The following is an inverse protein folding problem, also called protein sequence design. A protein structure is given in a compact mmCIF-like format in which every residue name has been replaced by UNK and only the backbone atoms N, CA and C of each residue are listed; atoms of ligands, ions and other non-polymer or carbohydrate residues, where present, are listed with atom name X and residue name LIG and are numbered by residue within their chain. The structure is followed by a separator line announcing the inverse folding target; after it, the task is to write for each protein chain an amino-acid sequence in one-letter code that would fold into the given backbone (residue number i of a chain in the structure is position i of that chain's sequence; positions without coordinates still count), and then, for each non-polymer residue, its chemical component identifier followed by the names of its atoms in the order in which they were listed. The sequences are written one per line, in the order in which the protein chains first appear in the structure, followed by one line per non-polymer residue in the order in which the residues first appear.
data_IF_879226039781
#
_entry.id   IF_879226039781
#
_cell.length_a   1.000
_cell.length_b   1.000
_cell.length_c   1.000
_cell.angle_alpha   90.00
_cell.angle_beta   90.00
_cell.angle_gamma   90.00
#
_symmetry.space_group_name_H-M   'P 1'
#
loop_
_entity.id
_entity.type
_entity.pdbx_description
1 polymer ?
#
# COMPACT_ATOMS: atom_id res chain seq x y z
N UNK A 1 -16.94 -45.29 23.40
CA UNK A 1 -17.40 -46.34 22.25
C UNK A 1 -16.54 -47.33 22.46
N UNK A 2 -16.18 -48.36 22.45
CA UNK A 2 -15.01 -49.49 22.33
C UNK A 2 -14.37 -49.13 20.93
N UNK A 3 -12.95 -49.47 20.55
CA UNK A 3 -12.33 -49.74 19.38
C UNK A 3 -12.57 -51.34 19.10
N UNK A 4 -13.11 -51.41 17.65
CA UNK A 4 -13.09 -53.16 17.51
C UNK A 4 -11.70 -53.91 17.52
N UNK A 5 -11.71 -54.85 17.88
CA UNK A 5 -10.49 -55.67 18.30
C UNK A 5 -10.13 -56.64 17.10
N UNK A 6 -8.69 -56.45 17.18
CA UNK A 6 -8.08 -57.64 16.05
C UNK A 6 -9.05 -58.87 16.08
N UNK A 7 -9.17 -59.24 14.28
CA UNK A 7 -10.22 -59.96 13.99
C UNK A 7 -11.83 -59.94 14.16
N UNK A 8 -11.98 -58.87 14.73
CA UNK A 8 -13.69 -58.13 14.45
C UNK A 8 -13.91 -57.97 12.96
N UNK A 9 -14.95 -58.27 12.86
CA UNK A 9 -15.64 -58.01 11.14
C UNK A 9 -15.69 -56.46 11.18
N UNK A 10 -15.66 -55.67 9.95
CA UNK A 10 -15.80 -54.56 9.40
C UNK A 10 -16.44 -54.73 8.32
N UNK A 11 -16.94 -53.74 8.21
CA UNK A 11 -18.13 -53.26 6.84
C UNK A 11 -18.05 -51.93 5.88
N UNK A 12 -17.36 -51.68 5.02
CA UNK A 12 -17.33 -50.25 4.57
C UNK A 12 -18.22 -49.92 3.57
N UNK A 13 -18.66 -48.94 3.61
CA UNK A 13 -19.73 -48.59 2.83
C UNK A 13 -19.44 -47.32 1.82
N UNK A 14 -19.65 -47.70 0.73
CA UNK A 14 -18.74 -47.16 -0.24
C UNK A 14 -19.99 -45.76 -0.82
N UNK A 15 -19.50 -45.14 -0.98
CA UNK A 15 -20.48 -43.83 -1.98
C UNK A 15 -20.75 -44.59 -2.97
N UNK A 16 -22.64 -44.11 -3.09
CA UNK A 16 -23.26 -44.86 -4.42
C UNK A 16 -24.77 -43.92 -4.75
N UNK A 17 -24.91 -43.73 -5.97
CA UNK A 17 -26.37 -43.16 -5.92
C UNK A 17 -27.29 -44.05 -6.28
N UNK A 18 -26.91 -45.70 -5.82
CA UNK A 18 -27.96 -46.76 -6.79
C UNK A 18 -29.12 -46.72 -5.05
N UNK A 19 -30.25 -47.71 -5.16
CA UNK A 19 -30.51 -47.64 -4.18
C UNK A 19 -30.78 -48.58 -3.92
N UNK A 20 -29.65 -49.48 -3.96
CA UNK A 20 -29.21 -50.80 -2.85
C UNK A 20 -27.55 -50.59 -2.87
N UNK A 21 -27.34 -50.62 -1.80
CA UNK A 21 -25.60 -50.39 -1.63
C UNK A 21 -25.33 -51.39 -1.29
N UNK A 22 -24.26 -52.43 -1.77
CA UNK A 22 -23.33 -53.45 -1.19
C UNK A 22 -21.80 -52.75 -0.36
N UNK A 23 -21.82 -53.39 0.64
CA UNK A 23 -20.87 -53.07 1.85
C UNK A 23 -19.91 -54.42 0.89
N UNK A 24 -18.75 -53.55 1.13
CA UNK A 24 -17.31 -54.20 1.13
C UNK A 24 -17.27 -54.61 2.69
N UNK A 25 -16.70 -55.80 3.26
CA UNK A 25 -17.09 -56.21 4.59
C UNK A 25 -15.33 -57.17 4.03
N UNK A 26 -14.84 -57.30 5.49
CA UNK A 26 -13.42 -57.52 5.66
C UNK A 26 -13.35 -57.65 7.30
N UNK A 27 -12.26 -58.06 8.04
CA UNK A 27 -11.83 -58.25 9.08
C UNK A 27 -10.37 -57.27 9.66
N UNK A 28 -10.38 -56.37 10.84
CA UNK A 28 -9.98 -55.76 11.32
C UNK A 28 -8.27 -56.69 11.98
N UNK A 29 -7.29 -56.63 10.72
CA UNK A 29 -6.26 -57.36 10.85
C UNK A 29 -5.15 -56.63 12.09
N UNK A 30 -5.44 -55.25 12.17
CA UNK A 30 -4.13 -54.63 12.93
C UNK A 30 -4.82 -53.30 13.50
N UNK A 31 -4.78 -53.25 14.83
CA UNK A 31 -5.06 -51.88 15.56
C UNK A 31 -3.59 -50.89 15.77
N UNK A 32 -3.53 -50.04 15.61
CA UNK A 32 -1.99 -49.04 16.00
C UNK A 32 -3.04 -47.83 16.62
N UNK A 33 -1.96 -46.82 17.40
CA UNK A 33 -1.89 -45.70 17.73
C UNK A 33 -1.48 -44.09 16.92
N UNK A 34 -2.37 -43.26 16.87
CA UNK A 34 -2.09 -42.37 16.03
C UNK A 34 -2.10 -41.20 16.92
N UNK A 35 -1.09 -40.16 16.67
CA UNK A 35 -1.47 -39.12 17.50
C UNK A 35 -1.18 -39.51 19.27
N UNK A 36 -0.44 -40.36 19.84
CA UNK A 36 -0.56 -40.90 20.78
C UNK A 36 -1.78 -41.96 21.63
N UNK A 37 -3.04 -41.25 21.06
CA UNK A 37 -4.49 -41.93 21.67
C UNK A 37 -5.12 -42.71 20.56
N UNK A 38 -5.43 -42.02 19.72
CA UNK A 38 -6.45 -42.26 18.48
C UNK A 38 -5.98 -43.75 17.64
N UNK A 39 -7.35 -44.42 17.32
CA UNK A 39 -7.06 -45.79 16.88
C UNK A 39 -6.70 -45.20 15.12
N UNK A 40 -5.53 -46.52 14.64
CA UNK A 40 -5.34 -46.36 13.58
C UNK A 40 -5.66 -47.97 13.00
N UNK A 41 -6.27 -47.97 11.83
CA UNK A 41 -6.77 -49.56 11.27
C UNK A 41 -6.28 -50.03 10.46
N UNK A 42 -5.71 -51.46 9.89
CA UNK A 42 -5.64 -51.71 9.07
C UNK A 42 -6.26 -53.16 8.96
N UNK A 43 -7.47 -53.06 7.84
CA UNK A 43 -8.61 -53.84 7.01
C UNK A 43 -7.97 -54.65 6.68
N UNK A 44 -8.75 -56.17 6.41
CA UNK A 44 -8.12 -56.97 5.42
C UNK A 44 -9.19 -57.19 4.24
N UNK A 45 -9.64 -55.86 3.45
CA UNK A 45 -10.83 -56.11 2.59
C UNK A 45 -10.16 -54.74 1.41
N UNK A 46 -10.84 -55.37 0.33
CA UNK A 46 -10.18 -54.24 -0.76
C UNK A 46 -10.91 -53.44 -0.76
N UNK A 47 -9.88 -52.20 -1.41
CA UNK A 47 -10.31 -50.89 -1.28
C UNK A 47 -10.47 -49.81 -2.97
N UNK A 48 -11.31 -49.56 -3.56
CA UNK A 48 -10.75 -49.07 -4.36
C UNK A 48 -11.34 -47.22 -4.68
N UNK A 49 -10.63 -46.62 -5.75
CA UNK A 49 -10.04 -45.21 -5.28
C UNK A 49 -11.91 -44.41 -5.11
N UNK A 50 -12.79 -44.85 -5.61
CA UNK A 50 -14.20 -44.07 -5.22
C UNK A 50 -14.35 -44.33 -3.59
N UNK A 51 -13.69 -45.35 -3.04
CA UNK A 51 -14.03 -45.70 -1.82
C UNK A 51 -13.17 -44.83 -0.55
N UNK A 52 -11.99 -44.09 -1.01
CA UNK A 52 -11.52 -43.45 -0.21
C UNK A 52 -12.30 -42.47 0.55
N UNK A 53 -11.98 -42.25 2.14
CA UNK A 53 -13.09 -41.28 3.19
C UNK A 53 -14.20 -41.96 3.13
N UNK A 54 -14.86 -43.61 2.70
CA UNK A 54 -15.77 -43.71 2.95
C UNK A 54 -15.78 -44.14 4.55
N UNK A 55 -17.25 -44.08 5.49
CA UNK A 55 -17.18 -44.81 6.47
C UNK A 55 -16.58 -46.16 6.48
N UNK A 56 -16.19 -46.67 7.79
CA UNK A 56 -15.70 -48.07 8.08
C UNK A 56 -17.15 -48.31 9.45
N UNK A 57 -17.63 -49.40 9.13
CA UNK A 57 -18.69 -49.83 10.69
C UNK A 57 -18.18 -51.35 11.38
N UNK A 58 -18.43 -51.13 12.31
CA UNK A 58 -18.91 -52.80 13.47
C UNK A 58 -19.88 -53.22 12.91
N UNK A 59 -20.34 -54.77 13.32
CA UNK A 59 -21.60 -55.46 12.91
C UNK A 59 -22.48 -54.92 13.74
N UNK A 60 -22.90 -53.69 14.19
CA UNK A 60 -23.94 -52.80 15.38
C UNK A 60 -24.04 -51.38 14.22
N UNK A 61 -23.42 -51.66 13.34
CA UNK A 61 -23.77 -50.41 12.43
C UNK A 61 -23.02 -48.95 12.53
N UNK A 62 -22.13 -49.61 13.40
CA UNK A 62 -21.13 -48.01 14.35
C UNK A 62 -20.26 -47.61 13.86
N UNK A 63 -19.98 -46.24 13.37
CA UNK A 63 -18.54 -46.30 12.05
C UNK A 63 -17.53 -45.94 13.50
N UNK A 64 -16.37 -46.62 13.22
CA UNK A 64 -15.12 -46.49 13.99
C UNK A 64 -14.14 -46.16 13.07
N UNK A 65 -14.26 -46.07 11.89
CA UNK A 65 -13.24 -45.57 11.38
C UNK A 65 -13.72 -45.10 9.75
N UNK A 66 -12.57 -43.67 8.88
CA UNK A 66 -12.56 -43.60 7.81
C UNK A 66 -11.62 -44.16 6.97
N UNK A 67 -12.04 -44.82 6.19
CA UNK A 67 -11.25 -45.39 5.08
C UNK A 67 -10.27 -44.35 4.46
N UNK A 68 -8.84 -45.50 4.47
CA UNK A 68 -7.96 -44.30 3.79
C UNK A 68 -7.07 -45.08 2.67
N UNK A 69 -6.46 -44.77 1.43
CA UNK A 69 -5.76 -45.12 0.83
C UNK A 69 -4.68 -45.42 1.21
N UNK A 70 -3.58 -46.77 1.06
CA UNK A 70 -2.19 -47.12 1.36
C UNK A 70 -1.58 -46.50 -0.16
N UNK A 71 -0.55 -45.89 0.74
CA UNK A 71 0.49 -45.10 0.04
C UNK A 71 1.66 -46.66 -1.24
N UNK A 72 1.45 -47.53 -0.34
CA UNK A 72 2.12 -48.88 -0.78
C UNK A 72 1.34 -49.39 -1.61
N UNK A 73 2.04 -50.74 -2.48
CA UNK A 73 1.57 -51.53 -3.43
C UNK A 73 0.73 -52.26 -3.19
N UNK A 74 0.23 -52.70 -2.21
CA UNK A 74 -0.84 -53.99 -1.83
C UNK A 74 -2.01 -53.23 -1.68
N UNK A 75 -3.23 -52.42 -2.60
CA UNK A 75 -4.36 -52.29 -1.97
C UNK A 75 -5.61 -53.59 -2.32
N UNK A 76 -5.15 -54.36 -2.86
CA UNK A 76 -5.85 -55.47 -3.31
C UNK A 76 -6.81 -56.25 -2.02
N UNK A 77 -5.71 -56.19 -1.28
CA UNK A 77 -6.20 -57.10 -0.36
C UNK A 77 -6.28 -56.48 1.47
N UNK A 78 -5.57 -55.60 1.27
CA UNK A 78 -5.73 -54.38 2.40
C UNK A 78 -5.78 -52.71 2.63
N UNK A 79 -6.65 -52.41 3.27
CA UNK A 79 -6.40 -50.95 3.41
C UNK A 79 -6.66 -50.97 4.95
N UNK A 80 -6.80 -48.95 4.92
CA UNK A 80 -6.29 -48.47 6.36
C UNK A 80 -7.85 -47.97 6.66
N UNK A 81 -8.08 -47.48 7.69
CA UNK A 81 -8.81 -46.72 8.72
C UNK A 81 -8.15 -45.64 9.71
N UNK A 82 -8.71 -44.29 9.66
CA UNK A 82 -8.41 -43.43 10.40
C UNK A 82 -9.59 -43.66 11.52
N UNK A 83 -9.04 -43.48 13.04
CA UNK A 83 -10.27 -43.64 13.82
C UNK A 83 -11.24 -42.67 14.14
N UNK A 84 -12.76 -42.98 13.74
CA UNK A 84 -13.98 -41.96 13.82
C UNK A 84 -13.58 -40.52 14.99
N UNK A 85 -13.25 -41.32 16.40
CA UNK A 85 -12.92 -40.43 17.11
C UNK A 85 -11.72 -39.28 17.32
N UNK A 86 -10.36 -39.50 16.40
CA UNK A 86 -9.39 -38.78 15.50
C UNK A 86 -10.31 -37.71 14.52
N UNK A 87 -10.74 -37.98 13.85
CA UNK A 87 -11.53 -37.10 12.76
C UNK A 87 -13.08 -36.42 13.22
N UNK A 88 -13.12 -36.39 14.48
CA UNK A 88 -14.39 -35.81 15.51
C UNK A 88 -13.89 -35.43 16.57
N UNK A 89 -12.95 -34.99 16.89
CA UNK A 89 -11.37 -34.71 17.48
C UNK A 89 -11.19 -33.46 16.65
N UNK A 90 -11.25 -33.65 15.24
CA UNK A 90 -10.36 -32.59 14.57
C UNK A 90 -11.15 -31.03 14.70
N UNK A 91 -10.34 -30.21 15.04
CA UNK A 91 -11.17 -28.77 14.92
C UNK A 91 -10.52 -27.37 13.71
N UNK A 92 -11.62 -26.62 13.51
CA UNK A 92 -10.98 -25.55 12.49
C UNK A 92 -10.51 -24.73 13.68
N UNK A 93 -9.55 -24.16 12.99
CA UNK A 93 -8.55 -22.98 13.48
C UNK A 93 -8.11 -21.94 12.79
N UNK A 94 -7.89 -21.01 13.37
CA UNK A 94 -7.57 -19.23 12.22
C UNK A 94 -6.43 -19.87 11.28
N UNK A 95 -5.56 -20.83 11.93
CA UNK A 95 -4.54 -21.63 11.01
C UNK A 95 -4.99 -22.11 10.19
N UNK A 96 -6.01 -23.25 9.91
CA UNK A 96 -6.24 -24.45 9.21
C UNK A 96 -6.73 -23.92 7.77
N UNK A 97 -6.18 -22.47 7.48
CA UNK A 97 -6.11 -22.11 6.17
C UNK A 97 -4.97 -22.16 5.63
N UNK A 98 -3.92 -22.17 6.27
CA UNK A 98 -2.95 -22.27 5.90
C UNK A 98 -2.16 -23.92 5.88
N UNK A 99 -3.05 -24.68 6.04
CA UNK A 99 -2.96 -25.92 6.22
C UNK A 99 -2.67 -26.82 4.47
N UNK A 100 -1.47 -26.91 4.36
CA UNK A 100 -0.95 -27.86 3.36
C UNK A 100 -2.03 -29.17 2.43
N UNK A 101 -2.39 -29.84 3.73
CA UNK A 101 -3.77 -31.09 3.74
C UNK A 101 -4.51 -30.69 3.76
N UNK A 102 -5.09 -29.88 4.29
CA UNK A 102 -6.47 -28.66 4.14
C UNK A 102 -6.56 -28.53 2.46
N UNK A 103 -5.52 -27.74 2.02
CA UNK A 103 -6.23 -26.82 1.29
C UNK A 103 -6.07 -27.85 -0.61
N UNK A 104 -5.57 -29.02 -0.08
CA UNK A 104 -5.80 -30.00 -0.99
C UNK A 104 -7.09 -31.00 -0.73
N UNK A 105 -8.04 -30.53 -0.13
CA UNK A 105 -9.12 -30.87 -0.01
C UNK A 105 -10.60 -30.25 -0.89
N UNK A 106 -11.23 -30.56 -1.66
CA UNK A 106 -12.04 -29.44 -2.63
C UNK A 106 -13.49 -29.62 -1.82
N UNK A 107 -13.16 -29.78 -0.47
CA UNK A 107 -14.98 -29.47 0.31
C UNK A 107 -14.38 -28.36 1.23
N UNK A 108 -15.97 -27.31 0.94
CA UNK A 108 -15.19 -26.21 1.66
C UNK A 108 -15.19 -26.13 3.37
N UNK A 109 -13.91 -25.37 3.96
CA UNK A 109 -14.48 -25.73 5.09
C UNK A 109 -14.51 -24.52 6.29
N UNK A 110 -15.29 -24.70 6.63
CA UNK A 110 -16.35 -24.44 8.07
C UNK A 110 -15.42 -23.23 8.65
N UNK A 111 -15.96 -22.02 9.12
CA UNK A 111 -15.37 -21.27 10.09
C UNK A 111 -14.91 -22.05 11.74
N UNK A 112 -14.49 -21.41 11.98
CA UNK A 112 -13.78 -21.96 13.89
C UNK A 112 -14.94 -21.40 14.53
N UNK A 113 -15.28 -22.21 15.75
CA UNK A 113 -16.57 -22.40 16.42
C UNK A 113 -16.88 -20.92 17.42
N UNK A 114 -15.39 -20.48 17.71
CA UNK A 114 -15.45 -18.96 18.44
C UNK A 114 -14.99 -17.86 17.51
N UNK A 115 -15.65 -16.89 18.13
CA UNK A 115 -15.92 -15.44 17.22
C UNK A 115 -14.21 -14.90 17.22
N UNK A 116 -13.56 -14.97 17.96
CA UNK A 116 -11.78 -14.67 17.93
C UNK A 116 -11.13 -15.16 16.94
N UNK A 117 -11.52 -16.51 16.90
CA UNK A 117 -10.52 -17.20 15.74
C UNK A 117 -10.98 -17.37 14.56
N UNK A 118 -12.60 -17.00 14.28
CA UNK A 118 -13.53 -16.91 13.48
C UNK A 118 -12.72 -15.41 12.53
N UNK A 119 -13.06 -14.45 13.31
CA UNK A 119 -12.46 -13.15 12.76
C UNK A 119 -10.44 -13.01 12.16
N UNK A 120 -9.96 -14.01 12.72
CA UNK A 120 -8.54 -14.31 12.09
C UNK A 120 -8.65 -15.03 11.33
N UNK A 121 -9.00 -15.89 11.00
CA UNK A 121 -9.56 -16.80 10.16
C UNK A 121 -10.12 -16.28 8.59
N UNK A 122 -11.21 -14.77 8.49
CA UNK A 122 -11.51 -14.21 7.91
C UNK A 122 -10.39 -13.10 7.34
N UNK A 123 -9.19 -12.99 8.15
CA UNK A 123 -8.22 -12.01 8.24
C UNK A 123 -7.77 -12.42 6.81
N UNK A 124 -7.06 -13.58 7.14
CA UNK A 124 -6.36 -14.93 6.58
C UNK A 124 -6.67 -15.16 5.61
N UNK A 125 -8.41 -15.36 5.36
CA UNK A 125 -8.94 -15.75 4.06
C UNK A 125 -8.93 -14.69 2.97
N UNK A 126 -9.14 -13.38 3.37
CA UNK A 126 -8.98 -12.09 2.75
C UNK A 126 -8.08 -12.33 1.65
N UNK A 127 -6.85 -12.63 1.69
CA UNK A 127 -5.95 -12.57 0.26
C UNK A 127 -5.28 -13.81 0.09
N UNK A 128 -6.65 -15.12 0.26
CA UNK A 128 -6.24 -16.25 -0.23
C UNK A 128 -7.55 -16.76 -1.35
N UNK A 129 -8.29 -16.58 -0.37
CA UNK A 129 -9.93 -17.08 -1.58
C UNK A 129 -9.94 -16.10 -2.71
N UNK A 130 -10.54 -16.69 -3.70
CA UNK A 130 -10.82 -15.94 -5.23
C UNK A 130 -12.70 -14.82 -4.35
N UNK A 131 -12.96 -14.38 -5.45
CA UNK A 131 -13.88 -12.98 -4.37
C UNK A 131 -15.09 -13.59 -3.96
N UNK A 132 -15.58 -14.33 -4.90
CA UNK A 132 -17.09 -15.34 -4.37
C UNK A 132 -17.16 -16.55 -3.19
N UNK A 133 -15.68 -16.82 -2.92
CA UNK A 133 -15.59 -17.90 -1.85
C UNK A 133 -15.51 -16.73 -0.85
N UNK A 134 -15.11 -16.13 -1.23
CA UNK A 134 -14.54 -14.87 0.66
C UNK A 134 -16.37 -14.25 0.55
N UNK A 135 -16.33 -14.10 -0.27
CA UNK A 135 -18.43 -13.71 0.00
C UNK A 135 -19.00 -14.66 0.78
N UNK A 136 -18.77 -15.62 0.43
CA UNK A 136 -19.83 -16.98 0.67
C UNK A 136 -19.16 -16.97 2.28
N UNK A 137 -17.84 -17.29 2.57
CA UNK A 137 -17.41 -16.96 3.90
C UNK A 137 -17.93 -15.98 5.12
N UNK A 138 -18.03 -14.50 4.37
CA UNK A 138 -18.63 -13.61 5.39
C UNK A 138 -20.29 -13.62 5.27
N UNK A 139 -20.75 -14.33 4.74
CA UNK A 139 -22.07 -14.43 4.89
C UNK A 139 -22.11 -15.70 5.82
N UNK A 140 -21.36 -16.88 6.31
CA UNK A 140 -21.35 -17.39 7.24
C UNK A 140 -20.96 -17.13 8.54
N UNK A 141 -19.87 -16.26 8.36
CA UNK A 141 -19.57 -15.53 9.68
C UNK A 141 -20.98 -14.71 10.22
N UNK A 142 -21.88 -14.27 9.10
CA UNK A 142 -22.39 -13.30 9.65
C UNK A 142 -23.63 -14.44 10.22
N UNK A 143 -23.65 -15.44 9.61
CA UNK A 143 -25.04 -16.20 10.04
C UNK A 143 -24.31 -17.05 11.42
N UNK A 144 -23.23 -17.31 11.36
CA UNK A 144 -22.84 -17.59 12.53
C UNK A 144 -22.79 -17.14 13.94
N UNK A 145 -22.14 -15.47 13.98
CA UNK A 145 -22.32 -14.73 14.47
C UNK A 145 -23.12 -12.93 14.30
N UNK A 146 -23.92 -12.83 14.25
CA UNK A 146 -24.77 -11.79 13.64
C UNK A 146 -25.37 -11.03 14.52
N UNK A 147 -24.36 -11.19 15.96
CA UNK A 147 -24.17 -9.95 16.50
C UNK A 147 -23.09 -9.25 16.87
N UNK A 148 -22.42 -9.68 16.26
CA UNK A 148 -20.35 -9.26 15.37
C UNK A 148 -20.59 -7.95 14.42
N UNK A 149 -20.60 -6.40 14.64
CA UNK A 149 -20.17 -5.53 13.71
C UNK A 149 -19.32 -6.04 12.86
N UNK A 150 -18.32 -6.67 12.85
CA UNK A 150 -17.07 -6.57 11.98
C UNK A 150 -17.37 -7.66 10.83
N UNK A 151 -17.81 -8.56 11.16
CA UNK A 151 -18.63 -9.21 9.74
C UNK A 151 -19.35 -8.58 9.11
N UNK A 152 -20.61 -7.52 9.30
CA UNK A 152 -21.15 -6.78 8.34
C UNK A 152 -19.99 -6.15 7.04
N UNK A 153 -18.50 -5.12 8.30
CA UNK A 153 -18.23 -4.19 8.01
C UNK A 153 -17.11 -4.75 7.17
N UNK A 154 -16.77 -5.86 6.99
CA UNK A 154 -16.11 -6.50 5.94
C UNK A 154 -16.88 -6.67 4.90
N UNK A 155 -17.85 -7.54 5.10
CA UNK A 155 -18.71 -7.31 4.16
C UNK A 155 -19.18 -5.96 3.24
N UNK A 156 -19.67 -5.00 3.84
CA UNK A 156 -19.59 -4.04 3.25
C UNK A 156 -18.00 -3.25 2.44
N UNK A 157 -17.42 -3.50 2.84
CA UNK A 157 -16.01 -3.12 2.22
C UNK A 157 -15.96 -3.94 0.94
N UNK A 158 -15.60 -5.48 1.52
CA UNK A 158 -15.99 -6.20 0.15
C UNK A 158 -16.96 -5.35 -1.51
N UNK A 159 -18.30 -4.92 -0.63
CA UNK A 159 -19.26 -5.06 -1.66
C UNK A 159 -18.89 -3.55 -2.50
N UNK A 160 -18.64 -2.95 -1.02
CA UNK A 160 -18.08 -1.28 -2.10
C UNK A 160 -16.46 -1.60 -3.13
N UNK A 161 -15.55 -2.64 -2.69
CA UNK A 161 -14.72 -2.57 -3.85
C UNK A 161 -15.51 -3.33 -4.96
N UNK A 162 -16.36 -3.51 -5.11
CA UNK A 162 -17.35 -4.43 -6.29
C UNK A 162 -18.09 -3.06 -6.94
N UNK A 163 -18.15 -1.67 -6.34
CA UNK A 163 -19.60 -0.88 -6.28
C UNK A 163 -18.48 0.06 -7.69
N UNK A 164 -17.26 -0.48 -7.95
CA UNK A 164 -16.71 0.91 -9.17
C UNK A 164 -17.69 0.30 -10.11
N UNK A 165 -17.92 -0.68 -10.40
CA UNK A 165 -18.23 -0.89 -11.93
C UNK A 165 -19.95 -1.35 -11.95
N UNK A 166 -20.33 -1.40 -11.16
CA UNK A 166 -22.05 -1.38 -10.54
C UNK A 166 -22.45 -0.88 -9.08
N UNK A 167 -22.61 0.32 -9.53
CA UNK A 167 -23.38 1.38 -8.07
C UNK A 167 -24.31 0.26 -7.15
N UNK A 168 -25.30 -0.52 -7.58
CA UNK A 168 -26.00 -1.47 -7.04
C UNK A 168 -25.50 -1.75 -5.63
N UNK A 169 -23.68 -2.19 -5.70
CA UNK A 169 -23.53 -2.76 -4.76
C UNK A 169 -22.82 -1.54 -3.88
N UNK A 170 -23.10 -0.65 -4.11
CA UNK A 170 -23.03 0.68 -2.78
C UNK A 170 -24.40 0.13 -1.94
N UNK A 171 -25.30 0.08 -2.66
CA UNK A 171 -26.52 -0.39 -1.78
C UNK A 171 -26.11 -1.46 -0.95
N UNK A 172 -25.80 -2.21 -1.20
CA UNK A 172 -25.88 -3.79 -0.06
C UNK A 172 -24.51 -2.94 0.85
N UNK A 173 -23.63 -2.35 0.31
CA UNK A 173 -22.75 -2.15 1.71
C UNK A 173 -23.06 -1.03 2.55
N UNK A 174 -24.30 0.13 2.05
CA UNK A 174 -24.97 0.76 3.23
C UNK A 174 -25.69 0.07 4.05
N UNK A 175 -26.23 -1.14 3.34
CA UNK A 175 -27.23 -1.82 4.20
C UNK A 175 -26.45 -2.82 5.18
N UNK A 176 -25.18 -3.27 4.84
CA UNK A 176 -24.21 -3.95 6.32
C UNK A 176 -23.94 -3.04 7.32
N UNK A 177 -23.33 -1.62 6.04
CA UNK A 177 -23.22 -0.08 7.42
C UNK A 177 -24.34 -0.31 8.55
N UNK A 178 -25.66 -0.21 7.80
CA UNK A 178 -26.50 0.18 8.76
C UNK A 178 -27.19 -1.06 9.96
N UNK A 179 -26.84 -2.48 9.51
CA UNK A 179 -27.08 -3.49 10.31
C UNK A 179 -25.87 -3.37 11.07
N UNK A 180 -23.89 -3.29 11.07
CA UNK A 180 -23.21 -3.26 11.99
C UNK A 180 -23.28 -1.97 12.67
N UNK A 181 -24.25 -0.74 12.70
CA UNK A 181 -24.88 0.35 13.49
C UNK A 181 -25.42 -0.08 14.50
N UNK A 182 -26.77 -0.96 14.24
CA UNK A 182 -27.71 -2.04 14.40
C UNK A 182 -26.83 -2.73 15.79
N UNK A 183 -26.01 -3.69 16.16
CA UNK A 183 -25.60 -4.54 16.28
C UNK A 183 -24.16 -4.11 17.40
N UNK A 184 -23.79 -2.82 16.63
CA UNK A 184 -22.33 -2.65 17.55
C UNK A 184 -22.64 -2.32 19.17
N UNK A 185 -22.04 -2.74 20.19
CA UNK A 185 -21.89 -1.99 21.28
C UNK A 185 -21.62 -0.60 21.60
N UNK A 186 -20.65 -0.40 20.52
CA UNK A 186 -19.89 0.32 20.42
C UNK A 186 -19.57 1.30 19.07
N UNK A 187 -19.92 2.01 18.34
CA UNK A 187 -20.00 2.50 17.46
C UNK A 187 -19.19 3.65 16.68
N UNK A 188 -17.92 3.84 17.28
CA UNK A 188 -17.25 4.48 17.10
C UNK A 188 -16.29 4.28 15.96
N UNK A 189 -15.66 2.74 16.02
CA UNK A 189 -15.19 2.03 14.70
C UNK A 189 -16.14 1.50 13.44
N UNK A 190 -17.52 1.89 14.02
CA UNK A 190 -18.28 1.31 12.20
C UNK A 190 -18.17 3.05 12.22
N UNK A 191 -18.61 4.03 12.58
CA UNK A 191 -18.59 5.44 11.61
C UNK A 191 -17.65 5.93 11.32
N UNK A 192 -16.06 5.20 11.80
CA UNK A 192 -15.03 5.39 11.08
C UNK A 192 -15.02 4.70 10.24
N UNK A 193 -15.29 3.35 9.88
CA UNK A 193 -14.96 2.78 9.11
C UNK A 193 -15.93 3.51 7.45
N UNK A 194 -16.96 3.51 8.08
CA UNK A 194 -18.30 4.26 7.54
C UNK A 194 -17.57 5.45 6.19
N UNK A 195 -17.04 6.59 7.17
CA UNK A 195 -15.83 7.46 6.96
C UNK A 195 -14.85 7.19 6.17
N UNK A 196 -14.42 6.37 6.36
CA UNK A 196 -13.10 6.03 5.87
C UNK A 196 -13.05 5.83 4.23
N UNK A 197 -14.48 4.92 4.14
CA UNK A 197 -14.78 3.81 3.16
C UNK A 197 -15.23 5.37 2.11
N UNK A 198 -16.01 6.18 2.38
CA UNK A 198 -16.29 7.35 1.46
C UNK A 198 -15.71 8.33 1.09
N UNK A 199 -15.01 8.48 1.80
CA UNK A 199 -13.27 9.11 1.89
C UNK A 199 -12.60 8.24 1.06
N UNK A 200 -12.10 7.34 0.53
CA UNK A 200 -11.39 6.41 -0.33
C UNK A 200 -12.21 6.49 -1.65
N UNK A 201 -13.87 6.45 -1.55
CA UNK A 201 -14.32 6.58 -2.65
C UNK A 201 -14.12 8.10 -3.43
N UNK A 202 -14.53 9.09 -2.66
CA UNK A 202 -14.20 10.27 -2.97
C UNK A 202 -12.41 10.40 -3.56
N UNK A 203 -11.52 10.16 -3.49
CA UNK A 203 -10.29 9.56 -3.67
C UNK A 203 -10.12 9.20 -5.05
N UNK A 204 -10.92 8.13 -5.87
CA UNK A 204 -10.46 7.39 -6.80
C UNK A 204 -11.52 8.64 -7.76
N UNK A 205 -11.95 9.78 -7.38
CA UNK A 205 -12.90 10.57 -8.30
C UNK A 205 -13.91 9.90 -9.42
N UNK A 206 -14.71 9.85 -8.54
CA UNK A 206 -15.74 9.38 -9.66
C UNK A 206 -16.48 10.31 -10.05
N UNK A 207 -16.80 9.77 -11.45
CA UNK A 207 -17.78 10.38 -12.65
C UNK A 207 -18.74 11.13 -12.01
N UNK A 208 -19.74 10.70 -11.13
CA UNK A 208 -21.01 10.69 -10.64
C UNK A 208 -20.74 10.09 -8.99
N UNK A 209 -20.79 11.35 -7.81
CA UNK A 209 -21.45 10.62 -6.62
C UNK A 209 -22.43 9.89 -6.15
N UNK A 210 -22.16 8.82 -5.92
CA UNK A 210 -23.23 7.48 -5.03
C UNK A 210 -23.50 8.27 -4.02
N UNK A 211 -25.05 8.70 -4.16
CA UNK A 211 -26.00 9.36 -3.16
C UNK A 211 -25.21 10.37 -2.52
N UNK A 212 -25.33 10.39 -0.94
CA UNK A 212 -24.56 11.40 -0.49
C UNK A 212 -23.08 11.24 -0.17
N UNK A 213 -22.40 10.13 -0.42
CA UNK A 213 -20.95 9.88 -0.82
C UNK A 213 -19.65 11.11 -0.50
N UNK A 214 -20.00 12.08 -0.20
CA UNK A 214 -19.04 12.90 -0.61
C UNK A 214 -17.83 13.02 1.06
N UNK A 215 -16.91 13.97 0.72
CA UNK A 215 -15.83 14.60 1.65
C UNK A 215 -16.71 14.84 3.15
N UNK A 216 -17.69 15.92 2.86
CA UNK A 216 -18.32 16.57 4.07
C UNK A 216 -18.84 15.24 4.96
N UNK A 217 -20.27 14.03 4.43
CA UNK A 217 -20.54 13.04 4.54
C UNK A 217 -19.41 11.93 5.18
N UNK A 218 -18.81 12.16 5.03
CA UNK A 218 -17.46 11.15 4.92
C UNK A 218 -16.66 11.81 6.48
N UNK A 219 -16.22 13.37 6.58
CA UNK A 219 -16.29 14.01 7.50
C UNK A 219 -16.96 13.69 8.82
N UNK A 220 -18.39 13.99 8.34
CA UNK A 220 -19.50 13.73 9.59
C UNK A 220 -19.25 12.67 10.41
N UNK A 221 -19.47 11.53 9.61
CA UNK A 221 -18.99 9.69 10.12
C UNK A 221 -18.07 9.77 11.10
N UNK A 222 -16.65 10.38 10.14
CA UNK A 222 -15.40 10.76 11.49
C UNK A 222 -15.21 11.15 12.52
N UNK A 223 -16.46 12.27 12.51
CA UNK A 223 -15.99 13.32 14.04
C UNK A 223 -17.45 12.62 14.84
N UNK A 224 -18.42 11.61 14.14
CA UNK A 224 -19.31 10.48 15.30
C UNK A 224 -18.80 9.76 15.81
N UNK A 225 -17.39 9.30 15.19
CA UNK A 225 -16.63 8.35 16.20
C UNK A 225 -15.33 8.84 16.33
N UNK A 226 -14.60 9.97 16.77
CA UNK A 226 -14.26 11.38 17.70
C UNK A 226 -15.06 11.51 18.45
N UNK A 227 -16.34 12.22 18.83
CA UNK A 227 -16.86 12.01 19.81
C UNK A 227 -17.39 11.37 20.80
N UNK A 228 -17.52 9.76 20.48
CA UNK A 228 -17.43 8.36 20.95
C UNK A 228 -16.20 8.08 21.72
N UNK A 229 -15.13 8.29 20.83
CA UNK A 229 -14.00 8.09 21.56
C UNK A 229 -12.92 8.79 20.67
N UNK A 230 -12.04 9.64 20.85
CA UNK A 230 -11.05 10.48 20.34
C UNK A 230 -9.69 10.09 20.36
N UNK A 231 -9.71 8.58 19.34
CA UNK A 231 -8.54 7.91 18.99
C UNK A 231 -7.73 8.85 17.72
N UNK A 232 -6.60 8.62 18.26
CA UNK A 232 -5.98 9.11 17.24
C UNK A 232 -5.80 9.25 15.83
N UNK A 233 -6.15 8.12 15.94
CA UNK A 233 -6.27 7.45 14.18
C UNK A 233 -7.84 7.75 13.88
N UNK A 234 -8.37 7.85 14.36
CA UNK A 234 -9.87 8.62 14.01
C UNK A 234 -9.68 10.54 13.75
N UNK A 235 -8.68 10.87 14.71
CA UNK A 235 -7.97 12.43 14.37
C UNK A 235 -7.51 12.57 13.48
N UNK A 236 -6.39 11.37 12.59
CA UNK A 236 -5.63 11.10 11.49
C UNK A 236 -6.28 11.44 10.11
N UNK A 237 -7.57 10.56 9.77
CA UNK A 237 -8.50 10.58 9.13
C UNK A 237 -9.44 11.87 9.00
N UNK A 238 -9.76 12.72 10.44
CA UNK A 238 -10.23 13.84 9.92
C UNK A 238 -9.27 14.84 9.22
N UNK A 239 -7.78 14.81 9.41
CA UNK A 239 -6.93 15.65 9.05
C UNK A 239 -6.87 15.18 7.86
N UNK A 240 -6.78 14.06 7.37
CA UNK A 240 -6.87 13.42 6.00
C UNK A 240 -7.83 14.36 5.09
N UNK A 241 -9.17 13.97 5.27
CA UNK A 241 -10.41 14.77 4.74
C UNK A 241 -10.61 16.02 4.65
N UNK A 242 -10.02 16.92 5.40
CA UNK A 242 -9.77 18.24 6.00
C UNK A 242 -8.72 18.64 4.78
N UNK A 243 -8.00 18.25 4.72
CA UNK A 243 -7.04 18.12 3.85
C UNK A 243 -7.08 18.19 2.43
N UNK A 244 -7.83 16.92 1.69
CA UNK A 244 -8.88 16.79 0.33
C UNK A 244 -9.75 17.74 0.28
N UNK A 245 -9.89 18.76 1.40
CA UNK A 245 -11.47 19.45 1.24
C UNK A 245 -10.66 20.86 0.99
N UNK A 246 -8.92 20.84 0.92
CA UNK A 246 -8.46 22.25 1.20
C UNK A 246 -8.68 23.11 2.14
N UNK A 247 -8.98 22.75 3.69
CA UNK A 247 -9.43 22.81 4.68
C UNK A 247 -8.02 22.69 5.61
N UNK A 248 -6.38 23.57 5.16
CA UNK A 248 -5.75 23.53 5.68
C UNK A 248 -5.54 23.83 7.08
N UNK A 249 -6.07 24.59 7.36
CA UNK A 249 -6.11 25.41 9.03
C UNK A 249 -6.65 24.01 9.66
N UNK A 250 -8.09 23.54 9.26
CA UNK A 250 -8.68 21.93 10.14
C UNK A 250 -7.54 20.82 9.74
N UNK A 251 -7.25 20.93 8.67
CA UNK A 251 -6.32 19.71 8.79
C UNK A 251 -4.57 19.71 9.92
N UNK A 252 -4.24 20.48 10.03
CA UNK A 252 -3.13 20.88 10.54
C UNK A 252 -3.48 20.94 11.76
N UNK A 253 -4.31 21.44 12.45
CA UNK A 253 -4.90 21.52 13.91
C UNK A 253 -5.18 19.67 14.43
N UNK A 254 -5.41 19.21 12.78
CA UNK A 254 -5.45 17.72 13.20
C UNK A 254 -4.72 16.51 13.08
N UNK A 255 -3.25 17.00 12.69
CA UNK A 255 -2.18 16.46 12.55
C UNK A 255 -1.25 16.67 13.30
N UNK A 256 -1.85 18.05 14.18
CA UNK A 256 -0.69 18.65 15.21
C UNK A 256 -1.30 17.95 16.89
N UNK A 257 -2.54 17.29 17.08
CA UNK A 257 -3.04 16.25 17.49
C UNK A 257 -2.41 14.99 17.58
N UNK A 258 -2.41 14.66 16.36
CA UNK A 258 -2.08 13.07 16.41
C UNK A 258 0.10 13.13 16.43
N UNK A 259 0.86 13.83 16.17
CA UNK A 259 2.10 14.70 16.34
C UNK A 259 2.49 14.14 17.73
N UNK A 260 1.34 14.50 18.51
CA UNK A 260 1.25 14.76 20.25
C UNK A 260 1.18 13.42 20.32
N UNK A 261 0.64 12.16 20.09
CA UNK A 261 0.12 11.13 20.36
C UNK A 261 0.81 9.99 19.80
N UNK A 262 0.59 8.44 20.41
CA UNK A 262 1.94 7.40 19.99
C UNK A 262 1.54 7.15 18.93
N UNK A 263 0.78 7.39 17.73
CA UNK A 263 1.45 7.20 16.55
C UNK A 263 1.95 7.69 16.02
N UNK A 264 2.49 9.28 16.23
CA UNK A 264 3.18 10.03 15.67
C UNK A 264 4.49 9.47 14.93
N UNK A 265 4.37 9.28 13.93
CA UNK A 265 5.29 8.78 12.57
C UNK A 265 5.95 9.35 12.05
N UNK A 266 7.05 9.34 10.85
CA UNK A 266 7.44 10.03 10.36
C UNK A 266 6.35 10.53 9.10
N UNK A 267 4.93 9.79 8.22
CA UNK A 267 4.32 10.25 7.52
C UNK A 267 3.15 11.00 8.14
N UNK A 268 3.13 10.85 9.96
CA UNK A 268 1.87 12.18 10.20
C UNK A 268 2.51 13.58 9.87
N UNK A 269 4.15 13.36 10.68
CA UNK A 269 4.72 15.18 10.48
C UNK A 269 5.04 15.63 9.17
N UNK A 270 5.32 14.44 8.03
CA UNK A 270 5.30 14.95 6.54
C UNK A 270 3.87 15.76 6.33
N UNK A 271 2.72 14.97 6.11
CA UNK A 271 1.36 15.51 6.42
C UNK A 271 0.77 16.93 6.69
N UNK A 272 1.68 16.64 7.99
CA UNK A 272 1.50 18.56 8.72
C UNK A 272 2.45 19.75 7.76
N UNK A 273 3.76 19.17 7.63
CA UNK A 273 4.44 20.03 6.48
C UNK A 273 3.98 19.82 5.82
N UNK A 274 3.38 19.59 4.90
CA UNK A 274 3.21 19.64 3.53
C UNK A 274 1.57 20.07 4.00
N UNK A 275 0.64 20.38 4.16
CA UNK A 275 -0.66 21.01 4.97
C UNK A 275 -0.09 22.64 4.98
N UNK A 276 0.60 22.63 5.99
CA UNK A 276 1.33 23.96 6.38
C UNK A 276 1.88 24.74 4.74
N UNK A 277 3.21 24.05 4.25
CA UNK A 277 3.48 24.51 3.13
C UNK A 277 2.32 25.28 1.96
N UNK A 278 1.03 24.20 1.71
CA UNK A 278 -0.08 24.81 1.23
C UNK A 278 -0.98 25.78 1.31
N UNK A 279 -0.69 25.79 3.15
CA UNK A 279 -1.27 26.77 3.66
C UNK A 279 -0.49 28.35 3.64
N UNK A 280 0.32 28.08 2.62
CA UNK A 280 1.76 29.07 2.69
C UNK A 280 2.11 29.94 4.23
N UNK A 281 2.24 28.74 5.23
CA UNK A 281 3.17 29.09 6.29
C UNK A 281 4.56 29.16 6.17
N UNK A 282 4.71 29.79 7.84
CA UNK A 282 6.34 30.29 7.39
C UNK A 282 7.05 28.77 6.94
N UNK A 283 8.01 29.03 5.99
CA UNK A 283 8.93 28.44 5.14
C UNK A 283 10.04 27.58 6.41
N UNK A 284 10.46 27.86 7.38
CA UNK A 284 11.18 27.90 8.53
C UNK A 284 10.40 26.84 9.25
N UNK A 285 9.26 27.01 9.94
CA UNK A 285 8.00 26.00 10.43
C UNK A 285 7.99 24.90 9.66
N UNK A 286 7.90 25.12 8.29
CA UNK A 286 7.72 23.58 7.09
C UNK A 286 8.90 22.83 7.73
N UNK A 287 10.01 23.63 7.54
CA UNK A 287 11.14 22.89 7.55
C UNK A 287 11.33 22.14 9.09
N UNK A 288 10.75 22.69 10.30
CA UNK A 288 11.03 22.15 11.20
C UNK A 288 10.23 20.92 11.33
N UNK A 289 9.41 20.68 11.14
CA UNK A 289 7.86 19.46 10.79
C UNK A 289 9.02 18.28 9.92
N UNK A 290 9.51 18.85 8.80
CA UNK A 290 10.32 17.72 8.12
C UNK A 290 11.11 17.43 9.08
N UNK A 291 12.19 18.26 10.04
CA UNK A 291 13.05 18.01 10.86
C UNK A 291 12.52 16.73 11.74
N UNK A 292 11.28 16.56 11.90
CA UNK A 292 10.50 16.25 13.54
C UNK A 292 10.38 15.11 12.26
N UNK A 293 9.89 14.87 11.05
CA UNK A 293 9.66 13.50 10.74
C UNK A 293 11.20 13.04 10.20
N UNK A 294 11.83 13.61 9.53
CA UNK A 294 13.65 12.82 9.73
C UNK A 294 14.07 11.96 11.02
N UNK A 295 13.77 12.95 12.17
CA UNK A 295 14.24 12.53 13.25
C UNK A 295 13.17 11.14 13.63
N UNK A 296 12.30 10.57 13.24
CA UNK A 296 11.42 9.50 13.68
C UNK A 296 11.99 8.47 12.41
N UNK A 297 12.60 8.64 11.27
CA UNK A 297 13.02 7.74 10.23
C UNK A 297 13.83 6.50 10.62
N UNK A 298 13.95 5.75 10.62
CA UNK A 298 15.19 4.33 11.14
C UNK A 298 16.83 4.94 10.35
N UNK A 299 17.12 5.00 11.86
CA UNK A 299 19.01 5.35 11.35
C UNK A 299 20.07 4.46 11.42
N UNK A 300 20.55 4.43 10.01
CA UNK A 300 20.64 4.59 8.48
C UNK A 300 19.13 4.75 7.53
N UNK A 301 19.09 5.97 7.70
CA UNK A 301 17.83 6.47 6.45
C UNK A 301 18.08 4.84 5.33
N UNK A 302 17.08 4.44 5.15
CA UNK A 302 16.54 3.58 4.09
C UNK A 302 15.90 3.88 3.06
N UNK A 303 16.61 3.68 1.92
CA UNK A 303 15.75 3.80 0.77
C UNK A 303 14.26 3.99 0.98
N UNK A 304 13.24 3.30 1.53
CA UNK A 304 11.75 3.45 2.03
C UNK A 304 11.58 5.11 2.29
N UNK A 305 12.04 5.46 3.28
CA UNK A 305 12.55 6.81 3.77
C UNK A 305 13.42 8.42 2.77
N UNK A 306 14.54 7.57 2.75
CA UNK A 306 14.53 8.52 1.73
C UNK A 306 13.92 9.71 0.96
N UNK A 307 12.65 9.70 0.61
CA UNK A 307 11.99 10.58 -0.33
C UNK A 307 11.74 11.42 0.38
N UNK A 308 11.58 11.51 2.19
CA UNK A 308 11.28 12.54 2.61
C UNK A 308 12.70 13.51 2.98
N UNK A 309 13.49 13.20 2.40
CA UNK A 309 14.80 14.11 2.42
C UNK A 309 14.91 14.59 1.32
N UNK A 310 14.42 14.40 0.01
CA UNK A 310 13.78 15.19 -0.94
C UNK A 310 12.92 16.19 -1.19
N UNK A 311 12.05 15.68 -0.36
CA UNK A 311 11.02 16.72 0.29
C UNK A 311 11.21 17.87 0.74
N UNK A 312 12.34 17.19 1.99
CA UNK A 312 12.85 18.41 3.10
C UNK A 312 13.92 19.37 2.36
N UNK A 313 14.50 18.43 0.88
CA UNK A 313 15.56 19.71 0.41
C UNK A 313 14.70 20.41 -0.19
N UNK A 314 13.79 20.26 -0.97
CA UNK A 314 13.22 21.93 -1.76
C UNK A 314 12.53 22.42 -0.66
N UNK A 315 12.10 21.69 0.68
CA UNK A 315 11.14 22.89 1.66
C UNK A 315 12.68 23.71 2.10
N UNK A 316 13.92 23.46 1.91
CA UNK A 316 15.20 23.96 2.60
C UNK A 316 15.46 25.14 1.64
N UNK A 317 15.16 24.23 0.26
CA UNK A 317 15.50 25.64 -0.92
C UNK A 317 14.63 26.99 -1.13
N UNK A 318 13.04 26.12 -0.24
CA UNK A 318 11.88 27.39 -0.66
C UNK A 318 12.32 28.66 1.11
N UNK A 319 12.86 27.77 1.91
CA UNK A 319 13.48 28.39 3.47
C UNK A 319 14.58 29.33 3.00
N UNK A 320 15.11 29.06 2.11
CA UNK A 320 16.68 29.90 1.83
C UNK A 320 17.62 29.31 2.39
N UNK A 321 17.94 28.32 2.57
CA UNK A 321 18.52 27.05 3.05
C UNK A 321 19.37 26.60 1.81
N UNK A 322 20.07 26.46 1.33
CA UNK A 322 20.61 25.84 0.36
C UNK A 322 21.40 24.82 0.76
N UNK A 323 22.26 25.34 1.59
CA UNK A 323 23.52 24.40 2.19
C UNK A 323 22.66 22.93 3.16
N UNK A 324 21.38 23.07 3.61
CA UNK A 324 20.71 22.16 4.08
C UNK A 324 20.39 21.00 2.65
N UNK A 325 19.67 21.82 1.98
CA UNK A 325 19.02 21.48 1.03
C UNK A 325 20.13 19.95 0.59
N UNK A 326 21.74 20.90 0.02
CA UNK A 326 22.73 19.86 -0.33
C UNK A 326 23.14 18.58 0.23
N UNK A 327 23.06 18.67 1.95
CA UNK A 327 22.72 17.97 2.64
C UNK A 327 22.22 16.80 2.85
N UNK A 328 20.80 16.89 2.59
CA UNK A 328 19.31 16.38 2.36
C UNK A 328 19.58 15.52 0.92
N UNK A 329 20.29 15.86 -0.09
CA UNK A 329 20.71 15.63 -1.20
C UNK A 329 21.76 14.47 -1.24
N UNK A 330 22.23 14.65 -0.66
CA UNK A 330 24.04 13.93 -0.16
C UNK A 330 23.18 12.65 0.24
N UNK A 331 22.49 12.68 1.69
CA UNK A 331 22.13 11.76 2.32
C UNK A 331 20.79 11.04 1.47
N UNK A 332 19.92 11.32 0.60
CA UNK A 332 19.75 10.95 -0.52
C UNK A 332 20.28 9.82 -1.11
N UNK A 333 21.28 10.09 -1.86
CA UNK A 333 22.17 9.29 -3.38
C UNK A 333 22.42 7.99 -2.01
N UNK A 334 23.65 8.49 -1.03
CA UNK A 334 23.61 7.49 -0.06
C UNK A 334 22.89 6.35 0.61
N UNK A 335 21.55 6.92 0.62
CA UNK A 335 20.66 5.82 1.33
C UNK A 335 20.13 5.29 0.18
N UNK A 336 19.66 5.66 -1.45
CA UNK A 336 19.48 4.85 -2.57
C UNK A 336 20.66 4.22 -3.30
N UNK A 337 22.12 4.33 -2.50
CA UNK A 337 23.10 4.03 -3.38
C UNK A 337 23.70 4.64 -4.63
N UNK A 338 23.29 5.73 -4.88
CA UNK A 338 23.78 6.06 -6.12
C UNK A 338 23.19 5.65 -7.28
N UNK A 339 21.76 5.05 -6.73
CA UNK A 339 20.65 4.50 -7.92
C UNK A 339 19.68 6.38 -8.42
N UNK A 340 20.47 6.94 -9.05
CA UNK A 340 19.89 8.35 -8.81
C UNK A 340 19.32 8.62 -10.44
N UNK A 341 18.38 9.44 -11.06
CA UNK A 341 18.23 9.65 -12.21
C UNK A 341 18.90 11.56 -12.97
N UNK A 342 18.89 11.71 -13.74
CA UNK A 342 19.16 12.91 -14.38
C UNK A 342 18.62 14.24 -13.42
N UNK A 343 17.58 14.28 -13.62
CA UNK A 343 16.86 15.07 -12.47
C UNK A 343 17.07 15.28 -11.39
N UNK A 344 17.31 14.03 -10.50
CA UNK A 344 18.63 14.20 -8.99
C UNK A 344 19.55 15.47 -9.36
N UNK A 345 20.15 15.01 -10.04
CA UNK A 345 22.01 15.97 -10.41
C UNK A 345 21.31 17.45 -10.61
N UNK A 346 20.22 17.18 -11.68
CA UNK A 346 19.85 19.09 -11.99
C UNK A 346 19.24 19.53 -10.58
N UNK A 347 18.76 19.33 -9.88
CA UNK A 347 17.77 19.93 -8.49
C UNK A 347 18.98 19.99 -7.65
N UNK A 348 20.07 19.22 -7.36
CA UNK A 348 21.44 18.94 -6.71
C UNK A 348 22.17 20.38 -7.01
N UNK A 349 22.22 20.21 -8.36
CA UNK A 349 23.38 21.31 -9.24
C UNK A 349 22.01 22.84 -8.33
N UNK A 350 21.41 22.89 -8.95
CA UNK A 350 20.81 23.75 -8.22
C UNK A 350 20.75 24.59 -6.76
N UNK A 351 21.12 23.17 -5.93
CA UNK A 351 21.23 23.69 -4.21
C UNK A 351 22.86 24.25 -4.43
N UNK A 352 23.64 23.26 -4.85
CA UNK A 352 24.86 23.56 -5.21
C UNK A 352 25.03 25.26 -5.29
N UNK A 353 24.67 25.56 -6.65
CA UNK A 353 24.31 26.68 -7.15
C UNK A 353 24.38 28.16 -6.03
N UNK A 354 23.34 27.60 -6.02
CA UNK A 354 22.42 29.26 -4.78
C UNK A 354 23.39 28.71 -3.59
N UNK A 355 24.21 28.07 -2.80
CA UNK A 355 25.17 27.91 -1.88
C UNK A 355 26.27 28.20 -1.96
N UNK A 356 26.54 28.63 -3.47
CA UNK A 356 28.05 28.76 -4.13
C UNK A 356 28.62 28.03 -4.26
N UNK A 357 28.38 26.91 -3.69
CA UNK A 357 29.26 25.69 -4.34
C UNK A 357 29.83 25.05 -5.66
N UNK A 358 30.22 26.27 -6.52
CA UNK A 358 30.56 26.24 -8.03
C UNK A 358 31.29 24.81 -8.39
N UNK A 359 32.10 24.69 -8.32
CA UNK A 359 32.32 23.09 -7.80
C UNK A 359 31.40 21.93 -8.38
N UNK A 360 31.22 21.90 -7.37
CA UNK A 360 29.94 20.92 -6.84
C UNK A 360 28.75 20.87 -7.98
N UNK A 361 28.48 22.76 -8.17
CA UNK A 361 27.23 22.55 -9.15
C UNK A 361 27.62 22.28 -10.34
N UNK A 362 28.98 22.56 -10.96
CA UNK A 362 29.83 21.76 -12.43
C UNK A 362 29.48 20.41 -12.49
N UNK A 363 29.86 19.46 -11.70
CA UNK A 363 30.17 18.41 -11.37
C UNK A 363 28.78 17.60 -11.50
N UNK A 364 27.86 18.00 -10.89
CA UNK A 364 25.91 17.69 -11.19
C UNK A 364 25.66 18.04 -12.26
N UNK A 365 25.98 19.25 -12.96
CA UNK A 365 25.03 19.25 -14.09
C UNK A 365 25.80 18.79 -15.62
N UNK A 366 27.08 18.78 -15.19
CA UNK A 366 28.06 17.72 -16.62
C UNK A 366 27.03 16.26 -16.21
N UNK A 367 26.90 15.94 -15.33
CA UNK A 367 26.45 14.40 -15.15
C UNK A 367 25.21 14.21 -15.25
N UNK A 368 24.27 15.59 -14.92
CA UNK A 368 23.28 15.09 -15.86
C UNK A 368 22.98 15.32 -16.98
N UNK A 369 23.96 16.43 -18.09
CA UNK A 369 23.95 16.08 -19.50
C UNK A 369 24.32 14.97 -19.80
N UNK A 370 25.14 14.60 -19.51
CA UNK A 370 26.18 12.67 -19.52
C UNK A 370 24.70 11.85 -19.89
N UNK A 371 23.40 12.19 -19.13
CA UNK A 371 22.31 10.64 -18.87
C UNK A 371 21.42 11.52 -19.70
N UNK A 372 20.67 13.14 -20.24
CA UNK A 372 20.32 13.25 -21.01
C UNK A 372 20.92 14.44 -21.64
N UNK A 373 21.49 14.50 -23.10
CA UNK A 373 21.96 14.80 -23.85
C UNK A 373 21.49 15.83 -24.65
N UNK A 374 20.63 15.76 -24.73
CA UNK A 374 19.74 16.81 -25.55
C UNK A 374 19.21 17.23 -24.73
N UNK A 375 18.90 17.38 -23.46
CA UNK A 375 17.98 18.36 -22.50
C UNK A 375 18.61 20.15 -22.96
N UNK A 376 18.34 20.86 -23.72
CA UNK A 376 18.70 22.21 -23.69
C UNK A 376 18.42 23.18 -22.18
N UNK A 377 17.72 22.66 -21.33
CA UNK A 377 17.69 22.88 -20.11
C UNK A 377 18.88 22.97 -19.11
N UNK A 378 19.63 21.56 -19.40
CA UNK A 378 20.72 21.44 -18.84
C UNK A 378 21.69 21.70 -18.99
N UNK A 379 21.81 22.26 -20.23
CA UNK A 379 23.03 22.26 -21.56
C UNK A 379 22.91 24.43 -20.88
N UNK A 380 21.81 25.01 -20.91
CA UNK A 380 22.02 26.48 -20.27
C UNK A 380 22.04 26.54 -18.93
N UNK A 381 21.91 25.23 -17.58
CA UNK A 381 22.27 25.66 -16.61
C UNK A 381 23.92 25.80 -16.35
N UNK A 382 24.28 24.78 -16.97
CA UNK A 382 26.21 24.90 -17.66
C UNK A 382 26.72 25.61 -17.91
N UNK A 383 25.89 26.70 -18.47
CA UNK A 383 26.10 27.85 -19.07
C UNK A 383 25.91 28.60 -18.12
N UNK A 384 25.02 28.94 -17.31
CA UNK A 384 24.72 29.60 -16.16
C UNK A 384 26.01 29.30 -15.20
N UNK A 385 26.00 28.30 -15.03
CA UNK A 385 27.72 27.96 -13.47
C UNK A 385 28.91 28.29 -14.16
N UNK A 386 28.83 28.02 -15.68
CA UNK A 386 30.38 28.69 -15.99
C UNK A 386 30.42 30.02 -16.05
N UNK A 387 29.04 30.79 -16.44
CA UNK A 387 29.00 32.46 -16.02
C UNK A 387 28.96 32.89 -15.10
N UNK A 388 28.61 32.18 -13.51
CA UNK A 388 28.91 32.41 -12.19
C UNK A 388 30.52 32.53 -11.71
N UNK A 389 31.18 31.28 -12.15
CA UNK A 389 32.73 31.08 -12.23
C UNK A 389 33.60 32.08 -13.01
N UNK A 390 32.84 33.11 -13.83
CA UNK A 390 33.54 33.98 -15.22
C UNK A 390 34.62 33.10 -16.14
N UNK A 391 33.93 31.77 -16.67
CA UNK A 391 34.35 31.38 -17.50
C UNK A 391 33.43 31.71 -18.85
N UNK A 392 34.04 33.24 -19.17
CA UNK A 392 32.13 33.45 -19.85
C UNK A 392 32.59 33.20 -21.53
N UNK A 393 33.92 32.73 -21.99
CA UNK A 393 34.05 32.11 -23.42
C UNK A 393 33.50 30.66 -23.37
N UNK A 394 33.59 30.08 -22.45
CA UNK A 394 33.23 28.31 -22.20
C UNK A 394 31.80 28.70 -22.13
N UNK A 395 30.93 29.31 -21.32
CA UNK A 395 29.51 29.98 -21.53
C UNK A 395 28.97 30.47 -23.07
N UNK A 396 29.65 31.05 -23.34
CA UNK A 396 29.31 31.72 -24.69
C UNK A 396 29.07 30.26 -25.94
N UNK A 397 29.82 29.77 -25.82
CA UNK A 397 30.32 28.34 -26.66
C UNK A 397 29.24 27.17 -26.09
N UNK A 398 28.80 27.11 -25.04
CA UNK A 398 27.60 26.35 -24.82
C UNK A 398 26.26 26.94 -25.80
N UNK A 399 26.27 28.37 -25.16
CA UNK A 399 25.02 28.85 -25.53
C UNK A 399 24.96 29.14 -27.21
N UNK A 400 26.10 29.06 -27.97
CA UNK A 400 25.97 29.10 -29.13
C UNK A 400 25.43 27.60 -29.88
N UNK A 401 25.63 26.73 -29.11
CA UNK A 401 25.18 24.94 -29.33
C UNK A 401 23.88 25.22 -29.02
N UNK A 402 23.22 25.58 -27.98
CA UNK A 402 21.86 25.79 -27.97
C UNK A 402 21.37 26.37 -28.74
N UNK A 403 21.78 27.24 -29.24
CA UNK A 403 20.91 28.52 -30.64
C UNK A 403 20.86 27.72 -31.58
N UNK A 404 22.35 26.85 -32.16
CA UNK A 404 22.65 25.75 -33.44
C UNK A 404 21.01 24.78 -33.14
N UNK A 405 20.69 24.00 -32.05
CA UNK A 405 20.03 23.42 -31.98
C UNK A 405 18.76 24.01 -31.84
N UNK A 406 18.05 24.59 -30.75
CA UNK A 406 17.15 25.77 -31.10
C UNK A 406 17.35 27.25 -31.24
N UNK A 407 17.18 27.96 -32.22
CA UNK A 407 17.07 29.13 -33.04
C UNK A 407 16.06 30.09 -32.16
N UNK A 408 15.45 29.49 -30.91
CA UNK A 408 14.08 30.48 -30.43
C UNK A 408 14.47 30.20 -29.30
N UNK A 409 15.49 29.55 -28.38
CA UNK A 409 15.76 29.58 -27.13
C UNK A 409 16.28 30.57 -26.55
N UNK A 410 14.97 31.48 -26.15
CA UNK A 410 15.10 32.82 -25.39
C UNK A 410 16.12 33.03 -24.39
N UNK A 411 16.25 32.10 -23.22
CA UNK A 411 17.31 32.38 -22.31
C UNK A 411 18.40 32.08 -22.90
N UNK A 412 18.78 31.67 -24.25
CA UNK A 412 20.03 31.30 -24.39
C UNK A 412 20.57 32.67 -24.82
N UNK A 413 19.72 33.65 -25.96
CA UNK A 413 20.24 35.10 -25.94
C UNK A 413 20.67 35.94 -24.60
N UNK A 414 19.52 36.01 -23.32
CA UNK A 414 19.52 36.74 -22.14
C UNK A 414 20.80 36.69 -21.79
N UNK A 415 21.28 34.52 -22.05
CA UNK A 415 22.55 34.39 -21.34
C UNK A 415 23.82 35.24 -21.66
N UNK A 416 23.71 34.66 -23.43
CA UNK A 416 24.75 35.45 -24.06
C UNK A 416 25.25 36.97 -23.96
N UNK A 417 23.81 37.80 -23.90
CA UNK A 417 24.29 38.97 -23.21
C UNK A 417 24.69 39.47 -22.12
N UNK A 418 24.62 38.94 -21.18
CA UNK A 418 25.16 38.53 -19.36
C UNK A 418 26.70 38.38 -19.75
N UNK A 419 26.99 36.97 -20.66
CA UNK A 419 28.79 37.05 -20.56
C UNK A 419 29.28 38.03 -21.36
N UNK A 420 28.29 38.53 -22.49
CA UNK A 420 28.91 40.12 -22.88
C UNK A 420 29.15 41.59 -22.31
N UNK A 421 28.61 41.32 -21.50
CA UNK A 421 28.74 42.29 -20.74
C UNK A 421 29.42 42.30 -19.69
N UNK A 422 30.03 41.15 -19.10
CA UNK A 422 31.09 41.10 -18.84
C UNK A 422 32.50 40.76 -19.13
N UNK A 423 32.44 40.68 -20.32
CA UNK A 423 33.72 40.63 -21.58
C UNK A 423 33.85 42.26 -22.40
N UNK A 424 32.92 43.13 -21.63
CA UNK A 424 32.65 44.67 -22.23
C UNK A 424 32.58 44.81 -23.40
N UNK A 425 31.64 43.90 -24.10
CA UNK A 425 31.19 43.98 -25.43
C UNK A 425 29.49 44.20 -24.99
N UNK A 426 28.94 45.34 -24.70
CA UNK A 426 27.81 46.15 -24.86
C UNK A 426 27.05 46.26 -25.91
N UNK A 427 27.31 46.32 -27.32
CA UNK A 427 26.62 46.45 -28.06
C UNK A 427 25.93 45.37 -28.84
N UNK A 428 27.15 44.52 -28.38
CA UNK A 428 26.63 42.76 -28.75
C UNK A 428 25.75 41.93 -27.92
N UNK A 429 25.77 42.51 -26.58
CA UNK A 429 24.75 42.34 -25.59
C UNK A 429 23.84 42.64 -25.75
N UNK A 430 23.63 44.13 -26.10
CA UNK A 430 22.30 45.12 -26.48
C UNK A 430 21.43 44.28 -27.04
N UNK A 431 22.33 43.99 -28.08
CA UNK A 431 21.62 42.96 -29.50
C UNK A 431 20.80 41.75 -28.95
N UNK A 432 21.69 40.87 -28.71
CA UNK A 432 21.38 39.72 -27.86
C UNK A 432 20.14 39.97 -26.87
N UNK A 433 19.83 40.66 -25.60
CA UNK A 433 18.87 41.37 -24.65
C UNK A 433 18.02 41.47 -25.60
N UNK A 434 17.57 42.18 -26.70
CA UNK A 434 16.59 42.90 -27.43
C UNK A 434 15.84 41.59 -28.22
N UNK A 435 16.99 40.46 -28.38
CA UNK A 435 16.42 39.47 -29.34
C UNK A 435 15.80 38.42 -28.22
N UNK A 436 16.14 38.60 -26.55
CA UNK A 436 15.63 37.81 -25.97
C UNK A 436 14.52 38.09 -25.80
N UNK A 437 13.67 39.63 -25.51
CA UNK A 437 12.71 40.07 -25.54
C UNK A 437 11.73 39.86 -26.70
N UNK A 438 12.20 39.93 -28.12
CA UNK A 438 11.07 39.60 -28.94
C UNK A 438 11.14 37.82 -29.09
N UNK A 439 11.95 37.48 -28.30
CA UNK A 439 11.42 35.78 -28.23
C UNK A 439 10.25 35.10 -26.70
N UNK A 440 10.19 36.46 -26.14
CA UNK A 440 9.67 36.39 -24.81
C UNK A 440 9.86 36.32 -23.75
N UNK A 441 11.17 36.45 -23.27
CA UNK A 441 11.97 36.08 -22.40
C UNK A 441 11.54 37.49 -21.13
N UNK A 442 10.93 36.74 -20.00
CA UNK A 442 10.36 38.21 -18.90
C UNK A 442 11.48 38.00 -18.04
N UNK A 443 12.42 37.65 -18.00
CA UNK A 443 13.69 38.12 -17.29
C UNK A 443 14.82 39.42 -17.99
N UNK A 444 14.24 39.98 -19.40
CA UNK A 444 15.54 40.65 -20.29
C UNK A 444 15.00 42.23 -19.83
N UNK A 445 14.03 42.58 -19.47
CA UNK A 445 13.94 43.94 -19.86
C UNK A 445 14.36 44.90 -18.84
N UNK A 446 14.84 44.62 -17.58
CA UNK A 446 15.81 45.61 -16.68
C UNK A 446 16.94 45.37 -16.74
N UNK A 447 17.50 44.81 -17.78
CA UNK A 447 18.85 44.02 -18.48
C UNK A 447 18.94 45.32 -19.68
N UNK A 448 17.76 45.13 -20.25
CA UNK A 448 17.85 45.99 -21.30
C UNK A 448 18.04 47.46 -20.40
N UNK A 449 17.02 48.05 -19.78
CA UNK A 449 17.04 49.09 -19.02
C UNK A 449 18.41 49.74 -18.42
N UNK A 450 19.20 48.70 -17.92
CA UNK A 450 20.21 48.77 -17.18
C UNK A 450 21.76 49.17 -18.22
N UNK A 451 21.61 48.20 -19.19
CA UNK A 451 22.99 48.00 -19.89
C UNK A 451 22.68 48.64 -21.67
N UNK A 452 21.43 48.91 -22.15
CA UNK A 452 21.07 49.29 -23.10
C UNK A 452 20.78 50.80 -23.59
N UNK A 453 21.35 51.71 -23.23
CA UNK A 453 21.05 53.16 -22.97
C UNK A 453 21.67 53.69 -24.78
#
# INVERSE_FOLDING_TARGET
KTAPAVGADAWMLPYSTQKSIACVTGKVKEVSKVAGEYHYYTLGMQMKDKMVSCPVMNAEGQVFGIAQKSSGIDTVTTCYAAGAAFAMAQKISALSLGDAALKKIGIRKGLPETEDQALVYLFMASSSLSGDDYEKLLDDFIRQFPANADGYLRRANYYAAKGKDDQTWYDKAVADFNQALKVAQKKDDVYYNIGKLMYAYQLSKPEKTYKDWTYDTALQNVRQAIAIDPLPIYIQMEGDILFAQQDYAGALAAYEKVNASNIASPATFFSAAKTKELAKGDPKEVVALMDSCIARCPQPITADFAPYLLERAQMNMNAGQPRNAMLDYDAYHTAVKGEVNDVFYYYREQAALKARQFQRALDDIVKAIEMNPTDLTYQAEHAVVNLRVGRYEEAIQILDNILKADPKYAEAYRLLGLCQIQLKKTDEACGNFKKAKELGDPNVDELITKYCK
#
